data_IF_424443947030
#
_entry.id   IF_424443947030
#
_cell.length_a   1.000
_cell.length_b   1.000
_cell.length_c   1.000
_cell.angle_alpha   90.00
_cell.angle_beta   90.00
_cell.angle_gamma   90.00
#
_symmetry.space_group_name_H-M   'P 1'
#
loop_
_entity.id
_entity.type
_entity.pdbx_description
1 polymer ?
#
# COMPACT_ATOMS: atom_id res chain seq x y z
N UNK A 1 27.19 2.68 -0.96
CA UNK A 1 25.47 2.06 -0.44
C UNK A 1 24.53 2.09 -0.58
N UNK A 2 24.11 0.96 -2.06
CA UNK A 2 23.02 1.38 -2.94
C UNK A 2 21.93 0.68 -2.17
N UNK A 3 21.05 1.81 -1.56
CA UNK A 3 19.52 1.81 -1.38
C UNK A 3 19.05 1.06 -2.92
N UNK A 4 18.58 -0.31 -2.79
CA UNK A 4 17.85 -1.20 -3.36
C UNK A 4 16.71 -0.32 -3.26
N UNK A 5 15.90 0.62 -3.45
CA UNK A 5 14.83 0.57 -3.33
C UNK A 5 14.07 -0.73 -4.49
N UNK A 6 14.00 -1.63 -3.38
CA UNK A 6 12.50 -2.54 -4.19
C UNK A 6 11.57 -1.79 -4.33
N UNK A 7 10.85 -1.64 -5.58
CA UNK A 7 10.42 -0.67 -6.50
C UNK A 7 8.51 -1.48 -6.38
N UNK A 8 8.46 -1.68 -4.95
CA UNK A 8 7.00 -2.34 -4.17
C UNK A 8 5.90 -1.08 -4.78
N UNK A 9 5.03 -1.61 -4.95
CA UNK A 9 3.89 -0.60 -5.51
C UNK A 9 2.83 -1.25 -4.44
N UNK A 10 1.75 0.11 -4.15
CA UNK A 10 0.44 -0.71 -3.46
C UNK A 10 -0.64 -0.65 -4.46
N UNK A 11 -1.26 -1.75 -4.55
CA UNK A 11 -2.43 -1.82 -5.12
C UNK A 11 -3.53 -1.85 -3.92
N UNK A 12 -4.53 -0.70 -4.43
CA UNK A 12 -5.64 -0.39 -3.55
C UNK A 12 -6.81 -1.26 -4.48
N UNK A 13 -7.58 -1.82 -3.75
CA UNK A 13 -9.11 -2.65 -4.93
C UNK A 13 -10.08 -2.69 -4.11
N UNK A 14 -11.14 -2.46 -4.75
CA UNK A 14 -12.44 -2.91 -3.97
C UNK A 14 -13.01 -4.67 -4.30
N UNK A 15 -13.33 -5.23 -3.36
CA UNK A 15 -14.39 -6.27 -3.65
C UNK A 15 -15.45 -6.10 -4.37
N UNK A 16 -16.35 -7.53 -4.28
CA UNK A 16 -17.55 -7.56 -4.77
C UNK A 16 -18.58 -7.19 -3.63
N UNK A 17 -18.02 -7.39 -2.57
CA UNK A 17 -19.11 -6.77 -1.19
C UNK A 17 -19.01 -5.23 -1.11
N UNK A 18 -18.13 -4.46 -1.85
CA UNK A 18 -18.18 -3.21 -1.61
C UNK A 18 -16.76 -2.83 -0.31
N UNK A 19 -16.20 -3.92 -0.45
CA UNK A 19 -14.90 -3.86 0.75
C UNK A 19 -13.87 -3.50 -0.23
N UNK A 20 -13.12 -2.01 0.44
CA UNK A 20 -12.00 -2.01 0.03
C UNK A 20 -10.51 -2.93 1.13
N UNK A 21 -9.41 -3.05 0.07
CA UNK A 21 -8.07 -3.99 0.62
C UNK A 21 -7.38 -3.16 -0.39
N UNK A 22 -5.75 -3.28 0.28
CA UNK A 22 -4.55 -3.18 -0.31
C UNK A 22 -4.51 -4.64 0.24
N UNK A 23 -2.97 -4.29 -1.25
CA UNK A 23 -1.76 -5.31 -1.23
C UNK A 23 -0.59 -4.59 -1.63
N UNK A 24 0.86 -4.67 -0.89
CA UNK A 24 1.51 -4.28 -1.59
C UNK A 24 2.43 -5.37 -2.27
N UNK A 25 2.99 -5.27 -3.78
CA UNK A 25 3.45 -6.23 -4.60
C UNK A 25 4.52 -5.71 -4.69
N UNK A 26 5.46 -6.20 -5.09
CA UNK A 26 7.03 -6.32 -5.62
C UNK A 26 7.07 -5.90 -7.04
N UNK A 27 8.04 -5.27 -7.23
CA UNK A 27 7.92 -5.40 -9.01
C UNK A 27 8.21 -7.18 -9.96
N UNK A 28 8.96 -7.76 -8.87
CA UNK A 28 8.74 -8.48 -9.36
C UNK A 28 7.65 -9.84 -9.79
N UNK A 29 6.37 -9.01 -8.74
CA UNK A 29 5.13 -9.96 -8.58
C UNK A 29 4.85 -10.72 -7.53
N UNK A 30 5.71 -10.40 -6.44
CA UNK A 30 5.85 -11.32 -5.46
C UNK A 30 4.94 -10.27 -4.34
N UNK A 31 3.97 -11.34 -3.31
CA UNK A 31 2.61 -10.28 -2.48
C UNK A 31 3.83 -10.08 -1.48
N UNK A 32 4.30 -9.04 -0.81
CA UNK A 32 4.76 -9.10 0.30
C UNK A 32 3.72 -8.85 1.04
N UNK A 33 2.95 -8.15 1.33
CA UNK A 33 1.87 -8.15 2.30
C UNK A 33 0.38 -7.35 1.47
N UNK A 34 -0.55 -8.39 2.29
CA UNK A 34 -1.63 -7.93 2.08
C UNK A 34 -2.30 -7.54 3.26
N UNK A 35 -3.67 -6.59 3.45
CA UNK A 35 -4.13 -6.05 4.38
C UNK A 35 -5.38 -7.43 5.03
N UNK A 36 -4.74 -7.67 6.45
CA UNK A 36 -5.58 -8.67 7.04
C UNK A 36 -6.98 -8.86 6.97
N UNK A 37 -7.33 -6.88 7.07
CA UNK A 37 -8.85 -6.94 7.06
C UNK A 37 -9.23 -6.06 5.96
N UNK A 38 -10.72 -6.12 5.59
CA UNK A 38 -11.64 -5.08 4.81
C UNK A 38 -12.09 -3.85 4.98
N UNK A 39 -12.26 -3.31 4.32
CA UNK A 39 -12.29 -1.25 4.82
C UNK A 39 -13.76 -1.53 4.27
N UNK A 40 -14.57 -0.48 4.87
CA UNK A 40 -15.93 -0.30 4.04
C UNK A 40 -15.58 0.93 3.12
N UNK A 41 -14.58 1.80 3.85
CA UNK A 41 -14.65 3.52 3.03
C UNK A 41 -13.18 3.33 2.56
N UNK A 42 -12.93 3.80 1.09
CA UNK A 42 -11.32 3.90 1.03
C UNK A 42 -10.12 5.02 1.91
N UNK A 43 -10.63 5.83 2.27
CA UNK A 43 -10.22 6.51 3.13
C UNK A 43 -9.21 5.44 4.71
N UNK A 44 -10.19 4.88 5.21
CA UNK A 44 -9.84 3.64 6.25
C UNK A 44 -8.50 2.99 5.62
N UNK A 45 -8.98 2.32 4.15
CA UNK A 45 -7.70 1.47 4.08
C UNK A 45 -6.60 1.82 3.73
N UNK A 46 -6.66 3.59 3.19
CA UNK A 46 -5.01 4.36 2.81
C UNK A 46 -4.78 4.46 4.08
N UNK A 47 -5.54 5.00 5.49
CA UNK A 47 -4.81 5.12 6.68
C UNK A 47 -4.47 3.81 7.41
N UNK A 48 -4.83 2.54 6.78
CA UNK A 48 -4.23 1.52 7.30
C UNK A 48 -3.14 1.33 6.95
N UNK A 49 -3.04 1.09 5.67
CA UNK A 49 -1.78 1.44 4.76
C UNK A 49 -1.12 2.11 4.85
N UNK A 50 -0.59 3.72 5.15
CA UNK A 50 -0.08 4.48 6.09
C UNK A 50 0.73 3.76 7.22
N UNK A 51 -0.11 3.31 8.30
CA UNK A 51 0.07 2.55 9.42
C UNK A 51 1.43 1.19 8.88
N UNK A 52 1.04 0.73 7.91
CA UNK A 52 1.83 -0.34 7.12
C UNK A 52 3.21 0.03 6.81
N UNK A 53 3.24 1.45 6.49
CA UNK A 53 4.92 1.71 6.02
C UNK A 53 4.53 1.73 4.08
N UNK A 54 2.67 2.88 4.06
CA UNK A 54 2.52 3.37 2.56
C UNK A 54 2.99 4.67 3.05
N UNK A 55 4.29 5.07 2.37
CA UNK A 55 4.36 6.45 2.28
C UNK A 55 4.05 6.57 1.14
N UNK A 56 3.15 7.58 1.03
CA UNK A 56 2.58 8.53 -0.55
C UNK A 56 4.03 8.85 -1.18
N UNK A 57 3.87 8.42 -2.42
CA UNK A 57 5.56 9.34 -2.79
C UNK A 57 5.47 11.00 -2.81
N UNK A 58 4.67 11.66 -2.13
CA UNK A 58 4.50 13.29 -2.18
C UNK A 58 5.48 13.52 -0.49
N UNK A 59 6.44 14.39 -1.03
CA UNK A 59 6.94 14.75 0.57
C UNK A 59 8.47 14.18 1.21
N UNK A 60 9.30 13.96 -0.15
CA UNK A 60 10.07 14.16 -0.15
C UNK A 60 10.68 15.53 -0.40
N UNK A 61 10.35 16.71 0.22
CA UNK A 61 10.59 17.91 1.03
C UNK A 61 12.16 17.94 1.86
N UNK A 62 13.12 17.78 1.18
CA UNK A 62 14.31 18.12 1.92
C UNK A 62 14.65 19.80 1.84
N UNK A 63 14.16 19.87 2.62
CA UNK A 63 15.06 21.51 3.58
C UNK A 63 15.93 21.31 4.07
#
# INVERSE_FOLDING_TARGET
>A
MNQSQDETYWKFYNTTNGQWRWCKVENTGYIIRCSDKTFRQRADCIHDAQTHGYESPQEITHA
#
